data_IF_974522646903
#
_entry.id   IF_974522646903
#
_cell.length_a   1.000
_cell.length_b   1.000
_cell.length_c   1.000
_cell.angle_alpha   90.00
_cell.angle_beta   90.00
_cell.angle_gamma   90.00
#
_symmetry.space_group_name_H-M   'P 1'
#
loop_
_entity.id
_entity.type
_entity.pdbx_description
1 polymer ?
#
# COMPACT_ATOMS: atom_id res chain seq x y z
N UNK A 1 19.28 16.34 -1.47
CA UNK A 1 18.21 15.31 -0.69
C UNK A 1 17.07 15.12 -0.04
N UNK A 2 15.93 15.66 -1.24
CA UNK A 2 15.02 15.64 -0.62
C UNK A 2 14.18 15.11 -1.23
N UNK A 3 14.22 14.29 -2.30
CA UNK A 3 13.35 13.85 -3.07
C UNK A 3 12.67 12.26 -2.79
N UNK A 4 11.68 12.44 -2.87
CA UNK A 4 10.72 10.92 -2.72
C UNK A 4 10.77 9.86 -3.54
N UNK A 5 11.48 9.29 -2.87
CA UNK A 5 11.47 7.82 -3.61
C UNK A 5 10.68 6.71 -2.90
N UNK A 6 10.39 5.22 -3.94
CA UNK A 6 9.46 4.38 -3.66
C UNK A 6 11.03 3.37 -2.42
N UNK A 7 10.50 3.45 -1.20
CA UNK A 7 11.38 2.70 -0.36
C UNK A 7 11.17 1.15 -0.27
N UNK A 8 9.73 0.57 -0.47
CA UNK A 8 8.96 -0.62 -0.35
C UNK A 8 8.12 -0.44 -1.15
N UNK A 9 7.63 -1.68 -1.91
CA UNK A 9 6.56 -1.67 -2.00
C UNK A 9 5.77 -3.56 -1.65
N UNK A 10 4.89 -3.43 -0.99
CA UNK A 10 4.28 -4.58 -0.05
C UNK A 10 3.03 -4.90 -1.26
N UNK A 11 3.19 -5.86 -1.24
CA UNK A 11 1.99 -6.88 -2.13
C UNK A 11 1.70 -7.85 -1.15
N UNK A 12 0.17 -7.93 -0.27
CA UNK A 12 -0.17 -8.96 0.25
C UNK A 12 -1.86 -9.40 -0.06
N UNK A 13 -1.71 -10.82 0.09
CA UNK A 13 -2.93 -11.49 -0.45
C UNK A 13 -3.71 -12.15 0.93
N UNK A 14 -4.53 -11.87 1.85
CA UNK A 14 -5.13 -12.50 2.76
C UNK A 14 -6.37 -13.80 2.57
N UNK A 15 -6.29 -14.48 2.45
CA UNK A 15 -7.08 -15.69 2.27
C UNK A 15 -8.20 -15.99 3.18
N UNK A 16 -7.24 -15.92 4.31
CA UNK A 16 -8.58 -15.84 5.68
C UNK A 16 -8.38 -17.65 6.35
N UNK A 17 -7.83 -18.63 5.28
CA UNK A 17 -7.58 -19.93 5.69
C UNK A 17 -6.52 -20.68 5.63
N UNK A 18 -5.98 -21.81 5.61
CA UNK A 18 -4.85 -22.42 5.64
C UNK A 18 -5.26 -23.26 4.29
N UNK A 19 -4.23 -24.52 3.90
CA UNK A 19 -4.61 -24.87 3.08
C UNK A 19 -4.52 -24.69 1.32
N UNK A 20 -4.47 -25.39 0.35
CA UNK A 20 -4.42 -25.13 -0.89
C UNK A 20 -4.87 -24.12 -1.93
N UNK A 21 -5.90 -23.24 -0.98
CA UNK A 21 -5.78 -21.88 -1.69
C UNK A 21 -5.01 -20.53 -1.40
N UNK A 22 -4.10 -21.09 -0.12
CA UNK A 22 -3.24 -20.03 0.06
C UNK A 22 -1.72 -20.49 -0.56
N UNK A 23 -1.52 -21.76 -0.86
CA UNK A 23 -0.46 -22.19 -1.61
C UNK A 23 -0.79 -21.99 -3.43
N UNK A 24 -1.90 -21.91 -3.51
CA UNK A 24 -1.77 -21.19 -5.09
C UNK A 24 -1.98 -19.93 -5.25
N UNK A 25 -2.65 -19.10 -4.10
CA UNK A 25 -2.29 -17.37 -3.80
C UNK A 25 -0.98 -17.03 -3.56
N UNK A 26 -0.14 -18.28 -3.09
CA UNK A 26 1.80 -17.87 -2.63
C UNK A 26 2.18 -18.00 -4.18
N UNK A 27 1.58 -18.69 -5.20
CA UNK A 27 2.18 -18.86 -6.89
C UNK A 27 1.68 -17.91 -7.62
N UNK A 28 0.57 -17.30 -7.32
CA UNK A 28 0.20 -15.88 -8.16
C UNK A 28 0.98 -14.70 -7.62
N UNK A 29 1.14 -14.56 -6.54
CA UNK A 29 1.84 -13.69 -5.90
C UNK A 29 3.75 -13.94 -6.31
N UNK A 30 4.40 -14.58 -6.53
CA UNK A 30 5.61 -15.25 -7.21
C UNK A 30 5.42 -14.59 -8.44
N UNK A 31 4.27 -15.18 -9.46
CA UNK A 31 4.40 -15.03 -10.65
C UNK A 31 4.27 -13.37 -10.91
N UNK A 32 3.46 -12.41 -10.26
CA UNK A 32 3.38 -11.17 -10.22
C UNK A 32 4.98 -10.59 -9.82
N UNK A 33 5.51 -11.18 -8.63
CA UNK A 33 7.21 -10.41 -8.40
C UNK A 33 7.90 -11.18 -8.69
N UNK A 34 8.34 -12.22 -9.17
CA UNK A 34 8.89 -12.95 -9.47
C UNK A 34 10.00 -13.27 -8.29
N UNK A 35 9.79 -13.34 -6.87
CA UNK A 35 10.08 -14.07 -5.66
C UNK A 35 9.41 -14.85 -5.11
N UNK A 36 10.11 -15.58 -4.35
CA UNK A 36 9.24 -16.46 -2.95
C UNK A 36 8.47 -15.81 -2.11
N UNK A 37 7.33 -15.69 -2.17
CA UNK A 37 6.86 -15.09 -1.24
C UNK A 37 6.98 -15.62 0.44
N UNK A 38 6.28 -15.04 1.33
CA UNK A 38 6.27 -15.24 2.66
C UNK A 38 5.13 -15.81 3.14
N UNK A 39 4.90 -16.25 4.25
CA UNK A 39 3.59 -16.73 4.54
C UNK A 39 3.46 -15.90 6.18
N UNK A 40 2.04 -15.83 6.24
CA UNK A 40 2.01 -15.23 7.60
C UNK A 40 1.20 -15.94 8.36
N UNK A 41 1.55 -15.81 9.62
CA UNK A 41 0.77 -16.77 10.96
C UNK A 41 -0.11 -15.91 11.79
N UNK A 42 -1.65 -16.68 11.77
CA UNK A 42 -2.23 -15.63 12.92
C UNK A 42 -1.46 -15.84 14.26
N UNK A 43 -2.29 -14.27 14.49
CA UNK A 43 -1.48 -14.32 16.23
C UNK A 43 -2.64 -14.40 17.24
N UNK A 44 -3.79 -14.45 16.92
CA UNK A 44 -4.88 -15.30 17.83
C UNK A 44 -6.28 -16.13 17.30
N UNK A 45 -6.71 -16.58 18.17
CA UNK A 45 -7.87 -18.07 17.34
C UNK A 45 -8.73 -16.87 17.35
N UNK A 46 -9.34 -16.82 16.29
CA UNK A 46 -10.82 -15.70 16.26
C UNK A 46 -11.71 -17.05 15.46
N UNK A 47 -12.62 -17.80 16.23
CA UNK A 47 -13.73 -18.55 16.36
C UNK A 47 -14.70 -18.26 14.97
N UNK A 48 -15.21 -16.99 15.08
CA UNK A 48 -16.30 -16.67 13.68
C UNK A 48 -15.69 -16.52 12.46
N UNK A 49 -14.27 -16.66 12.21
CA UNK A 49 -13.13 -16.65 11.31
C UNK A 49 -12.69 -18.01 11.20
N UNK A 50 -13.06 -18.96 11.92
CA UNK A 50 -12.36 -20.28 11.29
C UNK A 50 -11.07 -20.26 11.98
N UNK A 51 -10.12 -19.32 11.98
CA UNK A 51 -8.81 -18.95 12.14
C UNK A 51 -8.26 -19.75 13.62
N UNK A 52 -7.44 -20.26 13.78
CA UNK A 52 -6.20 -20.99 14.58
C UNK A 52 -4.83 -19.81 15.04
N UNK A 53 -5.05 -19.82 16.12
CA UNK A 53 -3.61 -19.40 16.68
C UNK A 53 -2.38 -20.36 15.69
N UNK A 54 -1.39 -19.14 15.07
CA UNK A 54 -0.37 -20.23 14.35
C UNK A 54 -0.54 -20.50 13.03
N UNK A 55 -1.99 -20.85 12.61
CA UNK A 55 -2.26 -21.12 11.05
C UNK A 55 -1.99 -20.56 9.83
N UNK A 56 -1.47 -21.03 9.03
CA UNK A 56 -0.94 -19.54 7.90
C UNK A 56 -2.23 -19.16 7.00
N UNK A 57 -2.40 -17.81 6.97
CA UNK A 57 -3.55 -17.72 7.11
C UNK A 57 -3.68 -16.35 5.44
N UNK A 58 -2.38 -15.79 5.64
CA UNK A 58 -2.24 -15.03 4.35
C UNK A 58 -0.42 -15.03 4.27
N UNK A 59 -0.14 -14.76 2.54
CA UNK A 59 1.06 -14.99 1.88
C UNK A 59 1.22 -12.86 1.46
N UNK A 60 2.44 -12.79 2.06
CA UNK A 60 2.79 -11.26 1.40
C UNK A 60 4.26 -11.71 0.75
N UNK A 61 4.61 -10.40 -0.20
CA UNK A 61 5.82 -10.50 -0.85
C UNK A 61 6.19 -8.79 -0.89
N UNK A 62 7.37 -8.48 -0.54
CA UNK A 62 8.18 -7.15 -0.11
C UNK A 62 9.07 -6.80 -1.19
N UNK A 63 9.01 -6.03 -2.71
CA UNK A 63 9.37 -5.52 -3.81
C UNK A 63 9.93 -4.33 -3.30
N UNK A 64 11.30 -3.88 -4.18
CA UNK A 64 12.26 -2.77 -4.08
C UNK A 64 12.29 -2.38 -4.93
N UNK A 65 13.44 -1.11 -5.36
CA UNK A 65 13.87 -0.51 -6.42
C UNK A 65 12.94 -0.80 -7.31
N UNK A 66 13.87 -1.23 -8.67
CA UNK A 66 13.29 -0.73 -10.17
C UNK A 66 12.04 -2.50 -10.40
N UNK A 67 11.60 -3.37 -9.55
CA UNK A 67 11.32 -3.89 -9.91
C UNK A 67 9.45 -3.45 -9.12
N UNK A 68 9.67 -2.77 -8.05
CA UNK A 68 8.50 -2.00 -7.48
C UNK A 68 7.61 -0.99 -8.19
N UNK A 69 8.71 -0.19 -9.16
CA UNK A 69 8.60 0.93 -9.72
C UNK A 69 7.40 -0.16 -10.85
N UNK A 70 7.90 -0.87 -11.51
CA UNK A 70 7.19 -1.58 -12.58
C UNK A 70 5.92 -2.20 -12.22
N UNK A 71 5.93 -2.58 -10.80
CA UNK A 71 4.59 -3.21 -10.66
C UNK A 71 3.53 -2.52 -10.09
N UNK A 72 4.46 -1.24 -9.86
CA UNK A 72 3.21 -0.47 -9.17
C UNK A 72 2.55 0.49 -10.53
N UNK A 73 3.45 0.30 -11.21
CA UNK A 73 2.86 1.35 -13.08
C UNK A 73 1.91 0.56 -13.27
N UNK A 74 1.84 -0.79 -13.45
CA UNK A 74 0.74 -1.79 -13.72
C UNK A 74 -0.08 -1.65 -13.04
N UNK A 75 -0.40 -1.40 -11.01
CA UNK A 75 -1.21 -1.59 -10.72
C UNK A 75 -2.00 -0.04 -10.40
N UNK A 76 -1.26 0.97 -10.85
CA UNK A 76 -2.05 2.23 -11.12
C UNK A 76 -2.72 2.31 -12.57
N UNK A 77 -2.38 1.62 -13.44
CA UNK A 77 -2.86 1.48 -14.91
C UNK A 77 -4.46 0.94 -14.49
N UNK A 78 -4.94 -0.12 -13.80
CA UNK A 78 -5.63 -0.94 -13.73
C UNK A 78 -6.72 0.25 -12.48
N UNK A 79 -6.06 0.99 -12.00
CA UNK A 79 -6.87 1.98 -10.94
C UNK A 79 -7.22 3.49 -11.91
N UNK A 80 -6.53 3.06 -13.34
CA UNK A 80 -6.61 4.28 -14.22
C UNK A 80 -6.09 6.06 -13.75
N UNK A 81 -4.62 5.47 -12.84
CA UNK A 81 -4.02 6.48 -12.16
C UNK A 81 -4.98 7.27 -11.45
N UNK A 82 -6.11 7.03 -10.86
CA UNK A 82 -7.01 7.44 -9.80
C UNK A 82 -7.17 6.76 -8.48
N UNK A 83 -6.68 7.55 -7.33
CA UNK A 83 -6.73 7.21 -5.85
C UNK A 83 -7.70 8.73 -5.05
N UNK A 84 -8.18 7.93 -4.01
CA UNK A 84 -8.95 8.12 -3.57
C UNK A 84 -7.94 9.41 -2.25
N UNK A 85 -8.35 10.17 -1.30
CA UNK A 85 -7.78 10.81 -0.80
C UNK A 85 -7.30 10.38 0.64
N UNK A 86 -8.25 9.30 0.85
CA UNK A 86 -8.61 8.57 1.77
C UNK A 86 -7.85 7.40 1.90
N UNK A 87 -7.16 6.82 1.02
CA UNK A 87 -6.31 5.73 0.32
C UNK A 87 -4.51 6.25 0.94
N UNK A 88 -4.48 7.64 0.96
CA UNK A 88 -3.29 8.24 1.87
C UNK A 88 -2.97 8.82 3.23
N UNK A 89 -1.84 7.86 3.78
CA UNK A 89 -1.87 7.63 5.21
C UNK A 89 -1.12 9.32 5.64
N UNK A 90 -1.40 9.20 7.00
CA UNK A 90 -1.12 10.61 7.87
C UNK A 90 1.12 11.03 7.26
N UNK A 91 1.75 9.21 7.63
CA UNK A 91 2.83 9.69 7.30
C UNK A 91 3.28 9.50 5.98
N UNK A 92 2.23 9.88 5.03
CA UNK A 92 2.52 10.18 3.30
C UNK A 92 2.51 8.92 2.62
N UNK A 93 2.19 7.65 3.14
CA UNK A 93 2.40 6.41 2.41
C UNK A 93 1.02 5.91 2.26
N UNK A 94 0.57 5.47 0.93
CA UNK A 94 -0.55 5.07 0.55
C UNK A 94 -0.52 3.53 -0.13
N UNK A 95 -1.74 3.09 -0.23
CA UNK A 95 -2.28 2.03 -0.70
C UNK A 95 -3.33 1.79 -1.34
N UNK A 96 -3.04 0.69 -2.30
CA UNK A 96 -4.88 0.56 -3.07
C UNK A 96 -5.08 -1.06 -2.90
N UNK A 97 -6.03 -1.68 -3.34
CA UNK A 97 -6.68 -2.72 -3.67
C UNK A 97 -7.02 -3.38 -4.89
N UNK A 98 -6.34 -4.25 -5.65
CA UNK A 98 -6.79 -4.66 -6.73
C UNK A 98 -7.58 -5.94 -6.47
N UNK A 99 -8.93 -5.64 -7.22
CA UNK A 99 -9.90 -6.88 -7.28
C UNK A 99 -9.48 -7.67 -7.80
N UNK A 100 -8.87 -8.14 -9.17
CA UNK A 100 -8.43 -9.05 -9.71
C UNK A 100 -7.00 -8.90 -10.32
N UNK A 101 -6.12 -10.14 -9.94
CA UNK A 101 -4.78 -10.13 -10.39
C UNK A 101 -4.18 -10.18 -11.70
N UNK A 102 -5.39 -10.25 -12.55
CA UNK A 102 -5.56 -10.68 -14.14
C UNK A 102 -5.21 -9.58 -14.71
N UNK A 103 -5.48 -8.25 -14.41
CA UNK A 103 -5.59 -6.75 -14.61
C UNK A 103 -4.16 -6.56 -14.78
N UNK A 104 -3.06 -7.34 -13.72
CA UNK A 104 -2.03 -6.92 -13.80
C UNK A 104 -0.75 -7.33 -15.61
N UNK A 105 -1.76 -8.47 -16.13
CA UNK A 105 -1.58 -8.57 -17.32
C UNK A 105 -0.90 -10.28 -17.37
N UNK A 106 -1.08 -11.26 -16.61
CA UNK A 106 -1.03 -12.49 -15.56
C UNK A 106 -1.68 -13.25 -16.72
N UNK A 107 -1.02 -14.41 -17.30
CA UNK A 107 -2.28 -15.29 -18.15
C UNK A 107 -3.00 -16.23 -16.58
N UNK A 108 -4.25 -16.24 -17.59
CA UNK A 108 -5.25 -16.75 -16.43
C UNK A 108 -5.08 -18.46 -16.24
N UNK A 109 -4.89 -18.42 -15.01
CA UNK A 109 -4.84 -20.48 -14.78
C UNK A 109 -6.07 -20.40 -14.00
N UNK A 110 -7.09 -21.44 -14.75
CA UNK A 110 -7.82 -21.94 -13.78
C UNK A 110 -7.94 -22.76 -12.91
N UNK A 111 -6.55 -23.69 -12.78
CA UNK A 111 -6.37 -24.09 -11.15
C UNK A 111 -6.43 -23.24 -9.99
N UNK A 112 -5.22 -22.02 -10.66
CA UNK A 112 -5.01 -21.12 -9.31
C UNK A 112 -6.18 -20.34 -8.92
N UNK A 113 -7.16 -19.62 -9.58
CA UNK A 113 -7.96 -19.21 -9.36
C UNK A 113 -7.86 -17.61 -9.28
N UNK A 114 -9.06 -16.54 -9.45
CA UNK A 114 -9.17 -15.77 -8.77
C UNK A 114 -8.54 -14.70 -7.17
N UNK A 115 -7.56 -13.91 -7.77
CA UNK A 115 -7.08 -13.27 -6.14
C UNK A 115 -7.53 -11.74 -6.13
N UNK A 116 -7.59 -11.47 -5.31
CA UNK A 116 -7.90 -9.84 -4.72
C UNK A 116 -6.61 -9.52 -4.33
N UNK A 117 -5.25 -8.55 -4.66
CA UNK A 117 -4.32 -8.15 -4.48
C UNK A 117 -4.45 -6.49 -3.56
N UNK A 118 -3.36 -6.67 -2.61
CA UNK A 118 -3.00 -5.44 -1.87
C UNK A 118 -2.01 -5.01 -1.72
N UNK A 119 -1.96 -3.64 -2.25
CA UNK A 119 -0.64 -2.72 -2.99
C UNK A 119 -0.37 -1.43 -1.32
N UNK A 120 0.56 -1.45 -0.52
CA UNK A 120 0.85 -0.69 0.15
C UNK A 120 2.44 -0.14 -0.10
N UNK A 121 2.18 0.76 -0.57
CA UNK A 121 3.58 2.03 -1.10
C UNK A 121 3.86 2.55 0.40
N UNK A 122 5.62 2.07 0.48
CA UNK A 122 6.17 3.01 1.40
C UNK A 122 7.04 4.40 0.85
N UNK A 123 6.89 5.19 1.17
CA UNK A 123 7.52 5.99 0.48
C UNK A 123 8.85 6.76 1.66
N UNK A 124 9.69 6.93 1.00
CA UNK A 124 10.93 7.49 1.97
C UNK A 124 12.02 8.87 1.53
N UNK A 125 12.77 9.31 2.14
CA UNK A 125 13.14 10.42 1.82
C UNK A 125 14.95 9.35 1.93
N UNK A 126 16.07 9.93 0.90
CA UNK A 126 17.20 9.32 1.65
C UNK A 126 17.32 10.29 2.94
N UNK A 127 18.45 8.99 3.90
CA UNK A 127 18.67 9.58 4.85
C UNK A 127 17.64 8.33 5.94
N UNK A 128 15.95 7.99 5.75
CA UNK A 128 15.69 6.84 6.71
C UNK A 128 16.47 5.46 6.73
N UNK A 129 16.93 5.38 6.35
CA UNK A 129 17.97 4.65 7.54
C UNK A 129 18.58 4.62 8.61
N UNK A 130 18.36 5.99 9.01
CA UNK A 130 19.07 6.53 10.38
C UNK A 130 18.29 5.36 11.75
N UNK A 131 17.33 5.11 11.30
CA UNK A 131 15.99 4.47 12.13
C UNK A 131 15.97 2.79 12.44
N UNK A 132 16.43 2.58 11.13
CA UNK A 132 16.88 1.17 11.11
C UNK A 132 18.36 0.44 11.24
N UNK A 133 18.82 1.05 10.94
CA UNK A 133 20.60 0.75 11.25
C UNK A 133 21.03 0.68 12.79
N UNK A 134 21.61 -0.60 12.79
CA UNK A 134 22.23 -1.25 14.26
C UNK A 134 22.40 0.04 14.88
N UNK A 135 24.29 0.74 14.21
CA UNK A 135 24.96 1.58 14.73
C UNK A 135 24.53 2.80 14.84
N UNK A 136 24.76 3.59 15.83
CA UNK A 136 24.39 5.21 16.02
C UNK A 136 22.90 5.09 15.64
N UNK A 137 22.04 4.39 16.11
CA UNK A 137 20.28 4.98 15.68
C UNK A 137 20.18 5.98 16.58
N UNK A 138 19.19 6.61 15.23
CA UNK A 138 18.79 8.01 15.51
C UNK A 138 17.13 8.05 15.04
N UNK A 139 16.53 9.18 15.63
CA UNK A 139 15.11 9.63 15.21
C UNK A 139 15.38 10.07 13.82
N UNK A 140 14.11 9.82 13.07
CA UNK A 140 13.84 10.75 11.32
C UNK A 140 13.56 12.27 12.06
N UNK A 141 14.01 13.06 11.89
CA UNK A 141 13.72 14.44 12.35
C UNK A 141 12.35 15.25 11.40
N UNK A 142 11.54 15.77 11.92
CA UNK A 142 10.07 15.80 11.41
C UNK A 142 10.35 16.99 9.90
N UNK A 143 11.71 17.34 9.63
CA UNK A 143 11.76 17.99 8.47
C UNK A 143 12.63 17.10 7.60
N UNK A 144 12.71 16.05 7.58
CA UNK A 144 12.91 15.02 6.47
C UNK A 144 11.82 14.06 6.72
N UNK A 145 10.52 13.76 7.44
CA UNK A 145 9.60 13.11 6.82
C UNK A 145 8.77 13.11 6.39
N UNK A 146 8.29 12.19 6.06
CA UNK A 146 6.97 12.37 4.84
C UNK A 146 5.94 12.86 4.67
N UNK A 147 6.11 13.39 6.07
CA UNK A 147 3.93 14.01 6.24
C UNK A 147 3.81 15.05 5.49
N UNK A 148 2.22 15.02 5.43
CA UNK A 148 1.35 15.58 5.01
C UNK A 148 0.80 16.89 4.94
N UNK A 149 2.24 17.64 4.92
CA UNK A 149 2.39 19.27 4.61
C UNK A 149 2.32 20.10 3.09
N UNK A 150 2.12 19.02 2.12
CA UNK A 150 1.15 19.56 1.09
C UNK A 150 -0.03 18.74 0.77
N UNK A 151 -1.17 19.23 0.71
CA UNK A 151 -2.43 18.44 0.19
C UNK A 151 -1.73 18.93 -1.45
N UNK A 152 -2.26 17.34 -2.38
CA UNK A 152 -2.07 17.55 -3.45
C UNK A 152 -2.35 18.77 -4.57
N UNK A 153 -2.26 19.54 -4.56
CA UNK A 153 -2.01 20.95 -5.18
C UNK A 153 -0.61 21.54 -4.99
N UNK A 154 0.16 21.57 -6.46
CA UNK A 154 1.25 22.09 -6.93
C UNK A 154 2.69 22.24 -6.53
N UNK A 155 2.64 20.23 -5.60
CA UNK A 155 4.37 20.55 -5.87
C UNK A 155 4.97 19.46 -6.94
N UNK A 156 5.18 20.25 -8.13
CA UNK A 156 6.58 19.57 -9.43
C UNK A 156 7.52 18.78 -8.91
N UNK A 157 7.21 17.84 -8.13
CA UNK A 157 7.89 17.22 -7.15
C UNK A 157 8.02 15.99 -8.18
N UNK A 158 8.87 15.54 -8.63
CA UNK A 158 9.33 13.96 -9.63
C UNK A 158 8.74 12.67 -8.62
N UNK A 159 7.63 12.60 -8.28
CA UNK A 159 7.08 11.25 -8.44
C UNK A 159 7.61 10.46 -9.72
N UNK A 160 7.74 9.05 -9.53
CA UNK A 160 7.47 8.12 -10.60
C UNK A 160 6.12 8.17 -11.38
N UNK A 161 6.37 8.99 -12.90
CA UNK A 161 5.48 9.28 -13.24
C UNK A 161 3.86 9.37 -13.30
N UNK A 162 3.70 7.76 -12.73
CA UNK A 162 2.42 7.09 -12.94
C UNK A 162 1.48 7.73 -11.20
N UNK A 163 2.52 8.74 -9.87
CA UNK A 163 2.32 8.96 -8.88
C UNK A 163 1.66 10.58 -9.02
N UNK A 164 2.16 10.96 -10.02
CA UNK A 164 1.61 12.35 -10.02
C UNK A 164 0.72 12.76 -11.21
N UNK A 165 0.70 11.70 -11.83
CA UNK A 165 -1.07 11.78 -12.52
C UNK A 165 -1.72 11.33 -11.99
N UNK A 166 -1.85 10.83 -11.07
CA UNK A 166 -2.54 10.44 -9.54
C UNK A 166 -3.25 10.92 -8.50
N UNK A 167 -2.04 12.05 -8.54
CA UNK A 167 -2.38 13.47 -7.54
C UNK A 167 -2.94 14.46 -7.97
N UNK A 168 -3.20 14.62 -9.27
CA UNK A 168 -3.24 15.94 -9.77
C UNK A 168 -5.21 15.80 -9.96
N UNK A 169 -5.03 17.52 -9.30
CA UNK A 169 -6.11 18.16 -8.32
C UNK A 169 -7.52 18.20 -9.40
N UNK A 170 -7.22 18.54 -10.57
CA UNK A 170 -8.21 18.88 -12.07
C UNK A 170 -9.17 17.74 -11.74
N UNK A 171 -8.92 16.42 -11.04
CA UNK A 171 -9.70 15.25 -11.65
C UNK A 171 -10.77 14.64 -9.71
N UNK A 172 -9.67 15.73 -8.59
CA UNK A 172 -10.39 15.83 -7.69
C UNK A 172 -11.80 16.19 -7.56
N UNK A 173 -12.86 16.50 -8.10
CA UNK A 173 -14.17 16.30 -8.55
C UNK A 173 -14.03 17.98 -7.47
N UNK A 174 -14.28 18.95 -7.84
CA UNK A 174 -14.79 20.29 -7.23
C UNK A 174 -16.30 19.87 -6.63
N UNK A 175 -16.26 19.71 -5.25
CA UNK A 175 -17.25 20.41 -4.34
C UNK A 175 -16.94 20.34 -3.20
N UNK A 176 -16.60 21.84 -2.68
CA UNK A 176 -16.89 22.25 -1.36
C UNK A 176 -18.20 22.56 -0.99
N UNK A 177 -18.24 22.21 0.59
CA UNK A 177 -18.79 23.21 1.16
C UNK A 177 -17.73 23.31 2.73
N UNK A 178 -17.77 24.68 3.20
CA UNK A 178 -17.80 25.57 4.07
C UNK A 178 -17.68 24.78 5.45
N UNK A 179 -16.73 24.91 6.07
CA UNK A 179 -16.52 24.81 7.63
C UNK A 179 -17.28 25.92 7.88
N UNK A 180 -18.73 25.75 8.89
CA UNK A 180 -19.13 26.53 9.64
C UNK A 180 -18.39 26.25 11.30
N UNK A 181 -18.11 27.31 12.29
CA UNK A 181 -17.83 27.03 13.41
C UNK A 181 -19.12 27.26 14.33
N UNK A 182 -19.28 26.35 14.67
CA UNK A 182 -20.11 26.52 16.44
C UNK A 182 -20.10 24.86 17.42
N UNK A 183 -18.92 24.98 18.17
CA UNK A 183 -19.33 26.06 19.27
C UNK A 183 -20.37 25.87 20.12
N UNK A 184 -20.62 24.18 20.77
CA UNK A 184 -20.90 24.30 21.69
C UNK A 184 -20.35 22.46 22.50
N UNK A 185 -19.80 22.65 23.77
CA UNK A 185 -19.89 22.34 25.08
C UNK A 185 -20.76 20.89 25.54
N UNK A 186 -20.35 20.12 25.85
CA UNK A 186 -20.43 19.67 27.10
C UNK A 186 -22.05 19.50 27.69
N UNK A 187 -22.87 18.55 27.38
CA UNK A 187 -22.61 17.06 28.55
C UNK A 187 -23.94 15.79 28.81
N UNK A 188 -24.00 14.94 29.85
CA UNK A 188 -24.62 13.89 28.74
C UNK A 188 -25.76 13.76 29.73
N UNK A 189 -26.53 12.98 29.42
CA UNK A 189 -27.93 12.13 29.45
C UNK A 189 -27.69 10.65 29.39
#
# INVERSE_FOLDING_TARGET
>A
MRELHIRQLCLNICVGESGDRLTRAAKVLEQVTGQTPVFSKARYTVRSFGIRRNEKIAVHCTVRVAKAERILEKGLKVREYELRKNNFSDTGNFGFVIQEHIDLGIKYDPSIGIYSLDFYVVLGRPGFSIADKNRRTGCIGAKTESAKRKPCAGSKQSWPGAVAHACNPSILGGRGRRITRSGDRDHPG
#
